data_IF_835547535446
#
_entry.id   IF_835547535446
#
_cell.length_a   1.000
_cell.length_b   1.000
_cell.length_c   1.000
_cell.angle_alpha   90.00
_cell.angle_beta   90.00
_cell.angle_gamma   90.00
#
_symmetry.space_group_name_H-M   'P 1'
#
loop_
_entity.id
_entity.type
_entity.pdbx_description
1 polymer ?
#
# COMPACT_ATOMS: atom_id res chain seq x y z
N UNK A 1 4.20 2.67 -4.40
CA UNK A 1 4.52 1.77 -4.67
C UNK A 1 3.53 1.13 -4.09
N UNK A 2 3.07 -0.43 -4.62
CA UNK A 2 2.86 -1.61 -3.74
C UNK A 2 3.36 -2.38 -3.02
N UNK A 3 3.27 -2.66 -1.47
CA UNK A 3 3.75 -3.79 -1.29
C UNK A 3 2.73 -4.89 -0.44
N UNK A 4 3.49 -6.35 -0.67
CA UNK A 4 2.90 -7.52 0.05
C UNK A 4 3.68 -8.84 0.36
N UNK A 5 3.25 -8.82 1.82
CA UNK A 5 3.68 -9.70 2.70
C UNK A 5 2.60 -10.66 2.97
N UNK A 6 3.75 -12.06 3.61
CA UNK A 6 2.78 -13.39 3.71
C UNK A 6 2.98 -13.90 4.74
N UNK A 7 2.30 -14.25 5.79
CA UNK A 7 2.03 -14.64 6.88
C UNK A 7 3.31 -15.80 7.45
N UNK A 8 3.62 -16.16 6.87
CA UNK A 8 4.99 -17.52 6.57
C UNK A 8 6.22 -16.89 6.44
N UNK A 9 6.29 -15.44 6.83
CA UNK A 9 7.28 -14.56 6.80
C UNK A 9 7.58 -14.05 5.13
N UNK A 10 7.17 -14.24 3.88
CA UNK A 10 8.19 -14.12 2.60
C UNK A 10 7.48 -12.81 2.33
N UNK A 11 7.96 -12.26 1.63
CA UNK A 11 7.64 -10.92 0.92
C UNK A 11 7.65 -11.27 -0.79
N UNK A 12 6.74 -10.74 -1.33
CA UNK A 12 6.61 -10.68 -2.79
C UNK A 12 7.20 -9.38 -3.29
N UNK A 13 7.46 -9.60 -4.42
CA UNK A 13 8.21 -8.45 -5.05
C UNK A 13 7.11 -7.39 -5.45
N UNK A 14 7.73 -6.08 -5.44
CA UNK A 14 6.98 -4.91 -4.90
C UNK A 14 6.86 -4.86 -6.58
N UNK A 15 5.91 -3.56 -6.47
CA UNK A 15 5.14 -3.13 -7.67
C UNK A 15 5.88 -1.51 -7.60
N UNK A 16 6.65 -0.68 -8.52
CA UNK A 16 6.81 0.68 -8.67
C UNK A 16 6.22 1.18 -9.42
N UNK A 17 5.91 2.45 -9.22
CA UNK A 17 4.46 3.26 -9.74
C UNK A 17 5.29 4.57 -10.24
N UNK A 18 5.96 5.09 -11.13
CA UNK A 18 6.66 6.38 -11.26
C UNK A 18 5.68 7.17 -12.35
N UNK A 19 6.07 8.39 -11.92
CA UNK A 19 4.57 9.41 -12.74
C UNK A 19 5.75 9.81 -13.84
N UNK A 20 5.13 9.30 -14.99
CA UNK A 20 5.60 9.15 -16.50
C UNK A 20 4.73 8.31 -17.31
N UNK A 21 5.04 9.01 -18.59
CA UNK A 21 4.02 8.17 -19.26
C UNK A 21 4.24 6.83 -19.35
N UNK A 22 5.49 6.40 -19.56
CA UNK A 22 6.20 4.86 -19.59
C UNK A 22 7.50 4.94 -18.54
N UNK A 23 7.90 3.82 -17.94
CA UNK A 23 8.90 3.70 -17.46
C UNK A 23 10.05 3.68 -18.17
N UNK A 24 11.24 4.34 -18.11
CA UNK A 24 11.99 4.49 -18.59
C UNK A 24 13.32 3.50 -18.11
N UNK A 25 14.03 3.29 -19.17
CA UNK A 25 15.10 2.18 -18.97
C UNK A 25 16.27 2.90 -17.70
N UNK A 26 16.51 3.74 -18.46
CA UNK A 26 17.51 4.76 -16.87
C UNK A 26 17.01 4.86 -16.09
N UNK A 27 16.04 4.52 -15.40
CA UNK A 27 14.79 5.28 -13.79
C UNK A 27 15.66 4.00 -13.06
N UNK A 28 16.01 2.60 -13.90
CA UNK A 28 16.03 1.02 -13.06
C UNK A 28 17.88 0.82 -13.48
N UNK A 29 18.33 0.38 -12.31
CA UNK A 29 19.35 -0.50 -12.48
C UNK A 29 19.16 -2.04 -12.50
N UNK A 30 20.06 -2.33 -13.63
CA UNK A 30 19.93 -3.70 -13.87
C UNK A 30 19.75 -4.96 -12.51
N UNK A 31 20.23 -4.46 -11.66
CA UNK A 31 20.08 -5.63 -10.24
C UNK A 31 18.50 -5.07 -9.79
N UNK A 32 18.00 -4.34 -9.88
CA UNK A 32 16.81 -3.79 -9.30
C UNK A 32 15.66 -4.35 -10.65
N UNK A 33 15.82 -4.34 -11.56
CA UNK A 33 14.80 -4.85 -12.86
C UNK A 33 14.35 -6.42 -12.25
N UNK A 34 15.41 -6.85 -11.73
CA UNK A 34 15.20 -8.65 -11.79
C UNK A 34 13.97 -9.17 -10.59
N UNK A 35 14.17 -7.85 -9.18
CA UNK A 35 13.52 -8.14 -7.86
C UNK A 35 12.31 -7.35 -8.01
N UNK A 36 12.05 -6.75 -9.19
CA UNK A 36 10.84 -5.48 -8.71
C UNK A 36 9.85 -5.83 -9.81
N UNK A 37 8.60 -5.10 -10.37
CA UNK A 37 7.82 -4.86 -11.34
C UNK A 37 7.23 -3.29 -11.14
N UNK A 38 7.31 -2.75 -12.41
CA UNK A 38 7.10 -1.81 -12.75
C UNK A 38 6.03 -1.26 -13.51
N UNK A 39 5.26 0.24 -13.52
CA UNK A 39 4.13 0.78 -13.65
C UNK A 39 4.55 1.76 -14.22
N UNK A 40 3.81 3.38 -14.96
CA UNK A 40 3.76 4.33 -14.68
C UNK A 40 2.50 5.13 -15.18
N UNK A 41 2.19 5.90 -14.45
CA UNK A 41 1.36 7.24 -15.09
C UNK A 41 1.53 8.19 -15.04
N UNK A 42 0.87 9.52 -15.86
CA UNK A 42 0.93 10.76 -15.49
C UNK A 42 0.55 11.33 -13.87
N UNK A 43 -0.09 10.54 -13.25
CA UNK A 43 -0.17 11.16 -12.07
C UNK A 43 1.05 10.79 -10.98
N UNK A 44 1.38 9.84 -10.79
CA UNK A 44 2.75 8.84 -10.00
C UNK A 44 1.49 8.40 -8.69
N UNK A 45 0.46 8.52 -8.85
CA UNK A 45 -0.53 7.72 -7.66
C UNK A 45 -0.65 6.14 -8.19
N UNK A 46 -1.06 5.19 -7.22
CA UNK A 46 -1.87 3.69 -7.78
C UNK A 46 -3.47 3.94 -7.99
N UNK A 47 -3.30 3.22 -8.71
CA UNK A 47 -5.32 3.52 -9.36
C UNK A 47 -5.35 2.31 -9.87
N UNK A 48 -6.77 1.65 -9.78
CA UNK A 48 -7.46 0.49 -10.06
C UNK A 48 -6.87 -0.33 -10.86
N UNK A 49 -6.66 0.07 -12.21
CA UNK A 49 -5.91 -0.28 -13.00
C UNK A 49 -4.03 -1.15 -12.80
N UNK A 50 -3.48 -0.70 -11.65
CA UNK A 50 -2.44 -0.79 -11.29
C UNK A 50 -2.47 -1.71 -9.86
N UNK A 51 -3.56 -1.54 -9.37
CA UNK A 51 -3.87 -3.25 -8.23
C UNK A 51 -4.06 -4.23 -9.22
N UNK A 52 -5.15 -4.03 -10.58
CA UNK A 52 -5.44 -5.54 -11.12
C UNK A 52 -3.73 -6.01 -12.00
N UNK A 53 -3.26 -4.94 -12.09
CA UNK A 53 -2.13 -5.16 -13.03
C UNK A 53 -0.82 -5.86 -11.74
N UNK A 54 -0.88 -5.50 -10.67
CA UNK A 54 -0.27 -5.93 -9.69
C UNK A 54 -0.81 -7.79 -9.37
N UNK A 55 -2.41 -7.48 -8.85
CA UNK A 55 -2.66 -9.04 -8.55
C UNK A 55 -2.19 -9.93 -10.10
N UNK A 56 -2.29 -9.64 -11.52
CA UNK A 56 -1.92 -10.24 -12.41
C UNK A 56 -0.44 -11.01 -12.87
N UNK A 57 0.35 -9.63 -12.45
CA UNK A 57 1.85 -9.71 -12.73
C UNK A 57 2.20 -10.08 -11.39
N UNK A 58 2.14 -10.28 -10.19
CA UNK A 58 3.04 -10.09 -8.91
C UNK A 58 1.98 -11.42 -7.77
N UNK A 59 1.21 -10.64 -7.72
CA UNK A 59 0.58 -11.60 -6.45
C UNK A 59 -0.06 -13.36 -6.66
N UNK A 60 -0.24 -13.00 -7.86
CA UNK A 60 -1.50 -14.06 -8.72
C UNK A 60 -0.03 -15.34 -8.70
N UNK A 61 1.11 -14.51 -9.96
CA UNK A 61 1.97 -15.92 -9.77
C UNK A 61 2.80 -16.42 -8.67
N UNK A 62 3.22 -15.17 -7.93
CA UNK A 62 3.78 -15.50 -6.94
C UNK A 62 3.67 -16.50 -6.00
N UNK A 63 2.30 -16.62 -5.83
CA UNK A 63 1.72 -16.97 -4.81
C UNK A 63 1.03 -18.41 -5.14
N UNK A 64 0.67 -18.71 -6.56
CA UNK A 64 0.23 -20.15 -7.35
C UNK A 64 0.63 -21.12 -6.28
N UNK A 65 1.94 -21.33 -6.61
CA UNK A 65 2.55 -22.57 -6.60
C UNK A 65 2.80 -22.79 -4.97
N UNK A 66 2.81 -22.18 -3.99
CA UNK A 66 3.10 -21.94 -2.52
C UNK A 66 1.36 -22.59 -2.36
N UNK A 67 0.69 -22.12 -2.69
CA UNK A 67 -0.70 -22.34 -2.17
C UNK A 67 -0.95 -23.78 -2.80
N UNK A 68 -0.42 -23.97 -3.71
CA UNK A 68 -0.40 -25.54 -4.10
C UNK A 68 -2.17 -26.08 -4.40
N UNK A 69 -2.87 -24.98 -5.03
CA UNK A 69 -4.26 -25.83 -5.44
C UNK A 69 -5.42 -25.09 -3.98
N UNK A 70 -4.94 -24.56 -3.38
CA UNK A 70 -5.49 -23.97 -2.21
C UNK A 70 -6.03 -22.38 -2.41
N UNK A 71 -6.88 -22.66 -1.45
CA UNK A 71 -7.65 -21.18 -1.11
C UNK A 71 -6.39 -20.14 -0.74
N UNK A 72 -6.40 -18.95 -1.41
CA UNK A 72 -5.37 -17.73 -0.63
C UNK A 72 -6.29 -16.70 -0.06
N UNK A 73 -5.74 -15.98 1.00
CA UNK A 73 -6.96 -14.99 1.68
C UNK A 73 -5.46 -13.18 1.09
N UNK A 74 -6.05 -12.80 0.27
CA UNK A 74 -5.58 -11.67 0.25
C UNK A 74 -6.40 -10.63 1.00
N UNK A 75 -5.70 -9.75 2.11
CA UNK A 75 -6.24 -8.44 2.83
C UNK A 75 -5.18 -7.67 1.83
N UNK A 76 -6.50 -6.31 2.18
CA UNK A 76 -6.19 -5.32 1.54
C UNK A 76 -6.80 -3.96 2.46
N UNK A 77 -5.71 -3.27 2.90
CA UNK A 77 -6.15 -1.41 3.38
C UNK A 77 -7.11 -1.49 2.45
N UNK A 78 -8.66 -0.47 3.16
CA UNK A 78 -9.31 0.06 2.76
C UNK A 78 -8.71 1.59 1.75
N UNK A 79 -7.64 1.63 1.65
CA UNK A 79 -7.44 3.16 0.99
C UNK A 79 -7.70 3.54 -0.57
N UNK A 80 -9.16 3.58 -0.30
CA UNK A 80 -9.26 4.23 -1.87
C UNK A 80 -8.80 3.29 -3.28
N UNK A 81 -8.95 2.10 -3.18
CA UNK A 81 -8.15 0.80 -4.07
C UNK A 81 -9.90 0.84 -4.39
N UNK A 82 -10.85 1.38 -5.75
CA UNK A 82 -11.59 1.18 -6.71
C UNK A 82 -10.79 -0.82 -7.24
N UNK A 83 -11.52 -1.34 -6.22
CA UNK A 83 -11.57 -3.00 -6.66
C UNK A 83 -12.42 -2.99 -7.41
N UNK A 84 -11.90 -3.09 -8.69
CA UNK A 84 -12.75 -2.98 -9.63
C UNK A 84 -14.14 -4.62 -9.79
N UNK A 85 -14.76 -4.43 -10.52
CA UNK A 85 -15.20 -5.80 -11.25
C UNK A 85 -14.23 -6.93 -11.44
N UNK A 86 -13.65 -6.34 -12.35
CA UNK A 86 -12.46 -6.82 -13.33
C UNK A 86 -11.15 -7.79 -11.92
N UNK A 87 -10.71 -6.89 -11.19
CA UNK A 87 -10.17 -7.63 -10.03
C UNK A 87 -11.07 -7.99 -9.02
N UNK A 88 -12.11 -8.29 -8.75
CA UNK A 88 -12.94 -9.40 -7.83
C UNK A 88 -13.14 -10.42 -8.85
N UNK A 89 -13.32 -10.10 -9.99
CA UNK A 89 -13.27 -12.03 -10.87
C UNK A 89 -12.00 -12.25 -11.05
N UNK A 90 -11.39 -11.70 -11.43
CA UNK A 90 -10.27 -12.18 -10.97
C UNK A 90 -9.45 -13.13 -9.91
N UNK A 91 -9.45 -12.94 -8.43
CA UNK A 91 -9.31 -13.21 -7.51
C UNK A 91 -10.32 -14.21 -7.22
N UNK A 92 -11.39 -14.55 -8.03
CA UNK A 92 -12.50 -15.65 -8.01
C UNK A 92 -12.39 -16.47 -8.72
N UNK A 93 -11.72 -16.06 -10.02
CA UNK A 93 -10.99 -16.99 -10.72
C UNK A 93 -10.15 -18.09 -10.24
N UNK A 94 -9.36 -16.88 -9.33
CA UNK A 94 -7.78 -17.89 -9.31
C UNK A 94 -8.03 -18.40 -7.72
N UNK A 95 -9.31 -18.57 -7.24
CA UNK A 95 -8.83 -19.17 -5.51
C UNK A 95 -8.57 -17.86 -4.70
N UNK A 96 -8.65 -16.99 -5.09
CA UNK A 96 -8.20 -16.08 -4.32
C UNK A 96 -9.03 -15.62 -3.55
N UNK A 97 -9.33 -15.23 -1.81
CA UNK A 97 -10.61 -14.67 -1.30
C UNK A 97 -10.18 -13.55 -0.99
N UNK A 98 -10.89 -12.53 -1.20
CA UNK A 98 -10.50 -11.08 -0.87
C UNK A 98 -11.37 -10.24 0.39
N UNK A 99 -10.36 -10.15 1.25
CA UNK A 99 -10.90 -9.25 2.66
C UNK A 99 -10.46 -8.18 2.48
N UNK A 100 -11.09 -6.84 2.56
CA UNK A 100 -11.25 -5.40 2.90
C UNK A 100 -11.22 -5.02 4.38
N UNK A 101 -9.99 -3.97 4.37
CA UNK A 101 -10.12 -4.00 6.05
C UNK A 101 -11.26 -2.92 6.32
N UNK A 102 -11.63 -2.83 7.77
CA UNK A 102 -12.49 -2.13 7.82
C UNK A 102 -12.05 -0.27 7.87
N UNK A 103 -12.62 1.12 7.03
CA UNK A 103 -12.12 2.21 7.58
C UNK A 103 -11.32 2.58 8.59
N UNK A 104 -10.34 3.26 8.34
CA UNK A 104 -9.25 3.57 9.83
C UNK A 104 -8.52 2.50 10.77
N UNK A 105 -9.08 1.50 10.24
CA UNK A 105 -8.24 0.10 11.06
C UNK A 105 -6.74 -0.53 10.52
N UNK A 106 -6.56 0.57 9.36
CA UNK A 106 -4.89 -0.34 8.90
C UNK A 106 -4.05 -0.06 10.31
N UNK A 107 -3.94 0.80 11.28
CA UNK A 107 -2.87 0.99 11.83
C UNK A 107 -3.09 -0.23 13.10
N UNK A 108 -4.17 -0.56 13.09
CA UNK A 108 -4.71 -1.76 13.97
C UNK A 108 -4.26 -3.47 13.28
N UNK A 109 -5.00 -3.39 12.07
CA UNK A 109 -4.77 -4.47 10.91
C UNK A 109 -4.31 -5.15 10.24
N UNK A 110 -3.45 -4.06 9.75
CA UNK A 110 -2.72 -4.18 8.53
C UNK A 110 -1.10 -4.53 9.09
N UNK A 111 -0.48 -5.80 9.00
CA UNK A 111 0.49 -5.92 9.16
C UNK A 111 1.69 -5.09 8.80
N UNK A 112 1.46 -4.22 7.39
CA UNK A 112 2.53 -3.76 6.58
C UNK A 112 2.95 -2.08 7.57
N UNK A 113 1.70 -1.76 7.82
CA UNK A 113 1.77 -0.76 8.99
C UNK A 113 2.16 -1.09 10.54
N UNK A 114 1.51 -2.09 10.87
CA UNK A 114 1.85 -2.00 12.30
C UNK A 114 3.44 -2.59 12.60
N UNK A 115 4.03 -2.55 11.60
CA UNK A 115 5.53 -2.96 12.16
C UNK A 115 6.43 -2.94 10.43
N UNK A 116 6.40 -2.55 9.43
CA UNK A 116 6.99 -2.79 8.47
C UNK A 116 7.06 -1.46 8.09
N UNK A 117 6.05 -0.33 7.81
CA UNK A 117 6.12 0.55 7.10
C UNK A 117 7.02 1.75 7.95
N UNK A 118 6.91 1.67 9.05
CA UNK A 118 7.94 2.58 10.29
C UNK A 118 9.15 2.62 9.86
N UNK A 119 9.67 0.94 9.72
CA UNK A 119 11.43 0.53 10.21
C UNK A 119 11.94 0.73 8.31
N UNK A 120 10.94 0.90 7.43
CA UNK A 120 11.20 1.13 6.17
C UNK A 120 11.54 2.31 6.17
N UNK A 121 10.84 3.63 6.22
CA UNK A 121 11.04 4.97 5.91
C UNK A 121 11.89 5.52 6.96
N UNK A 122 12.29 4.74 8.11
CA UNK A 122 13.86 5.08 8.60
C UNK A 122 14.99 4.36 7.90
N UNK A 123 15.08 3.23 7.43
CA UNK A 123 16.03 2.96 6.87
C UNK A 123 16.22 3.80 4.77
N UNK A 124 15.31 4.20 4.83
CA UNK A 124 15.19 4.71 3.63
C UNK A 124 15.82 5.83 3.78
N UNK A 125 15.50 7.09 4.82
CA UNK A 125 15.77 8.29 5.43
C UNK A 125 17.66 7.78 5.25
N UNK A 126 18.04 7.22 5.81
CA UNK A 126 19.61 6.84 6.20
C UNK A 126 19.96 6.58 4.65
N UNK A 127 19.48 5.83 4.22
CA UNK A 127 20.48 5.05 2.93
C UNK A 127 20.30 6.71 1.63
N UNK A 128 19.13 7.86 2.00
CA UNK A 128 19.39 8.78 0.94
C UNK A 128 20.11 10.17 1.90
N UNK A 129 20.17 9.78 3.26
CA UNK A 129 20.92 10.92 4.15
C UNK A 129 22.19 11.18 3.38
N UNK A 130 23.32 10.74 2.80
CA UNK A 130 24.07 11.20 2.53
C UNK A 130 23.87 12.20 0.98
N UNK A 131 23.17 11.62 0.37
CA UNK A 131 22.77 12.59 -1.09
C UNK A 131 21.95 14.08 -0.71
N UNK A 132 21.21 14.07 0.73
CA UNK A 132 20.53 14.97 1.36
C UNK A 132 21.82 15.96 1.94
N UNK A 133 22.66 15.36 2.58
CA UNK A 133 23.83 16.31 2.83
C UNK A 133 24.82 16.59 1.96
N UNK A 134 24.91 16.22 0.42
CA UNK A 134 25.88 16.55 -0.81
C UNK A 134 24.77 18.21 -1.21
N UNK A 135 24.17 18.54 -0.70
CA UNK A 135 22.78 19.39 -1.34
C UNK A 135 22.56 18.79 -2.75
N UNK A 136 22.59 17.75 -2.97
CA UNK A 136 21.76 17.78 -4.57
C UNK A 136 20.53 18.12 -4.35
N UNK A 137 20.24 19.15 -5.47
CA UNK A 137 18.50 19.74 -5.62
C UNK A 137 17.34 18.61 -6.09
N UNK A 138 18.01 17.55 -6.03
CA UNK A 138 17.22 16.62 -6.52
C UNK A 138 17.45 15.21 -6.95
N UNK A 139 17.28 14.39 -5.58
CA UNK A 139 16.66 13.08 -6.00
C UNK A 139 16.49 12.18 -7.60
N UNK A 140 17.96 11.61 -8.13
CA UNK A 140 17.21 11.06 -9.10
C UNK A 140 16.51 9.96 -8.65
N UNK A 141 15.55 9.03 -9.70
CA UNK A 141 14.42 8.18 -9.94
C UNK A 141 15.34 6.87 -9.68
N UNK A 142 16.55 6.60 -10.04
CA UNK A 142 17.68 5.38 -9.97
C UNK A 142 18.11 5.47 -8.36
N UNK A 143 18.37 6.18 -8.28
CA UNK A 143 19.12 6.60 -6.72
C UNK A 143 18.10 6.55 -5.57
N UNK A 144 16.82 7.41 -5.80
CA UNK A 144 15.55 6.45 -4.53
C UNK A 144 15.57 4.83 -4.82
N UNK A 145 15.18 4.72 -6.40
CA UNK A 145 15.07 2.88 -6.22
C UNK A 145 16.12 2.10 -5.38
N UNK A 146 17.46 2.43 -5.95
CA UNK A 146 18.39 1.43 -5.12
C UNK A 146 18.44 2.15 -3.38
N UNK A 147 17.94 2.86 -3.17
CA UNK A 147 18.23 3.30 -1.62
C UNK A 147 16.51 2.57 -1.20
N UNK A 148 15.83 2.57 -2.12
CA UNK A 148 14.46 1.70 -1.59
C UNK A 148 14.44 0.03 -1.45
N UNK A 149 15.41 -0.42 -2.48
CA UNK A 149 15.60 -1.39 -2.71
C UNK A 149 16.65 -1.99 -1.58
N UNK A 150 17.26 -1.06 -0.95
CA UNK A 150 18.51 -1.19 0.02
C UNK A 150 17.06 -1.80 1.74
N UNK A 151 16.80 -0.82 1.60
CA UNK A 151 16.02 -0.48 2.87
C UNK A 151 14.61 -1.33 2.97
N UNK A 152 14.11 -2.27 1.76
CA UNK A 152 13.62 -3.11 1.62
C UNK A 152 13.76 -4.25 2.41
N UNK A 153 14.82 -4.81 1.68
CA UNK A 153 15.98 -5.39 1.96
C UNK A 153 15.75 -5.81 3.46
N UNK A 154 16.43 -5.10 4.28
CA UNK A 154 16.79 -4.58 5.91
C UNK A 154 15.50 -4.87 6.43
N UNK A 155 14.36 -3.86 6.30
CA UNK A 155 13.38 -3.90 6.94
C UNK A 155 12.25 -5.31 6.60
N UNK A 156 11.68 -6.03 5.15
CA UNK A 156 11.33 -7.21 5.26
C UNK A 156 11.67 -8.14 5.15
N UNK A 157 12.78 -8.38 6.43
CA UNK A 157 13.18 -9.45 6.88
C UNK A 157 11.79 -10.52 7.58
N UNK A 158 12.20 -11.85 7.45
CA UNK A 158 11.34 -12.61 7.72
C UNK A 158 10.84 -12.57 9.06
N UNK A 159 11.74 -12.16 9.93
CA UNK A 159 11.35 -12.00 11.89
C UNK A 159 10.57 -10.66 11.42
N UNK A 160 10.94 -9.53 11.18
CA UNK A 160 9.80 -8.40 10.69
C UNK A 160 8.65 -8.84 10.75
N UNK A 161 8.16 -9.70 9.24
CA UNK A 161 7.33 -9.85 8.61
C UNK A 161 6.46 -10.72 9.47
N UNK A 162 7.12 -11.92 10.39
CA UNK A 162 6.45 -12.53 11.09
C UNK A 162 5.87 -11.78 12.50
N UNK A 163 6.55 -11.36 12.91
CA UNK A 163 6.08 -10.21 14.09
C UNK A 163 5.26 -8.76 13.79
N UNK A 164 4.89 -8.17 12.56
CA UNK A 164 3.59 -7.62 12.19
C UNK A 164 3.07 -8.76 11.92
N UNK A 165 2.54 -9.68 11.63
CA UNK A 165 1.48 -10.36 11.15
C UNK A 165 1.21 -10.60 12.96
N UNK A 166 1.94 -10.90 14.01
CA UNK A 166 1.67 -11.36 15.10
C UNK A 166 1.25 -9.84 15.47
N UNK A 167 1.68 -8.83 15.62
CA UNK A 167 1.35 -7.33 16.05
C UNK A 167 -0.25 -7.02 15.55
N UNK A 168 -0.33 -7.53 14.16
CA UNK A 168 -2.06 -7.40 13.41
C UNK A 168 -2.99 -7.85 13.91
N UNK A 169 -2.47 -8.79 15.08
CA UNK A 169 -3.36 -10.09 15.35
C UNK A 169 -4.13 -11.26 14.68
N UNK A 170 -3.32 -11.32 13.65
CA UNK A 170 -4.11 -11.64 11.95
C UNK A 170 -3.63 -13.56 12.20
N UNK A 171 -2.06 -13.72 12.30
CA UNK A 171 -1.48 -14.32 11.84
C UNK A 171 -0.14 -14.72 13.26
N UNK A 172 -0.47 -15.66 14.16
CA UNK A 172 -1.63 -16.79 14.59
C UNK A 172 -2.90 -15.67 14.90
N UNK A 173 -3.87 -16.32 14.58
CA UNK A 173 -5.05 -15.35 14.82
C UNK A 173 -5.01 -14.99 16.21
N UNK A 174 -5.55 -13.91 16.65
CA UNK A 174 -5.57 -13.36 18.01
C UNK A 174 -6.07 -12.17 18.03
N UNK A 175 -7.54 -11.99 18.08
CA UNK A 175 -8.28 -10.72 17.96
C UNK A 175 -7.94 -9.49 19.23
N UNK A 176 -7.58 -10.35 20.57
CA UNK A 176 -7.32 -9.41 21.59
C UNK A 176 -6.06 -8.39 21.29
N UNK A 177 -5.36 -8.76 20.25
CA UNK A 177 -4.11 -7.66 19.84
C UNK A 177 -5.21 -6.76 19.26
N UNK A 178 -5.73 -6.91 18.55
CA UNK A 178 -6.57 -5.61 17.67
C UNK A 178 -7.46 -4.70 18.64
N UNK A 179 -8.09 -5.78 19.43
CA UNK A 179 -9.27 -5.39 20.16
C UNK A 179 -8.73 -4.63 21.97
N UNK A 180 -7.59 -4.75 22.60
CA UNK A 180 -6.84 -4.18 23.49
C UNK A 180 -6.32 -2.44 23.19
N UNK A 181 -6.01 -2.33 21.57
CA UNK A 181 -5.48 -1.06 21.08
C UNK A 181 -7.01 -0.49 20.48
N UNK A 182 -8.01 -0.74 20.49
CA UNK A 182 -8.99 0.33 20.26
C UNK A 182 -9.35 0.49 21.50
N UNK A 183 -9.19 1.59 22.04
CA UNK A 183 -9.57 2.38 22.77
C UNK A 183 -11.28 2.57 22.52
N UNK A 184 -11.93 2.04 23.71
CA UNK A 184 -13.67 2.32 23.86
C UNK A 184 -13.45 3.71 24.63
N UNK A 185 -13.54 4.29 23.26
CA UNK A 185 -14.14 6.18 23.85
C UNK A 185 -15.58 5.74 24.62
N UNK A 186 -14.81 5.77 25.95
CA UNK A 186 -15.89 5.91 27.27
C UNK A 186 -15.72 7.03 27.85
N UNK A 187 -15.96 8.15 27.37
CA UNK A 187 -16.38 9.52 27.92
C UNK A 187 -16.86 10.73 27.30
N UNK A 188 -17.92 11.25 27.03
CA UNK A 188 -18.29 12.03 26.30
C UNK A 188 -17.42 13.38 26.39
N UNK A 189 -17.75 14.13 25.27
CA UNK A 189 -16.80 15.54 24.95
C UNK A 189 -16.47 16.70 26.07
N UNK A 190 -15.43 17.21 25.73
CA UNK A 190 -15.20 18.46 25.83
C UNK A 190 -13.72 18.88 26.07
N UNK A 191 -12.91 19.31 24.91
CA UNK A 191 -12.35 20.66 25.30
C UNK A 191 -11.96 21.15 23.80
N UNK A 192 -12.39 22.45 23.09
CA UNK A 192 -11.74 23.18 22.15
C UNK A 192 -10.59 24.42 22.43
N UNK A 193 -9.75 25.14 21.89
CA UNK A 193 -9.23 24.70 20.68
C UNK A 193 -7.16 25.20 20.98
N UNK A 194 -6.49 24.74 20.92
CA UNK A 194 -5.41 25.59 20.23
C UNK A 194 -4.66 24.95 18.96
N UNK A 195 -3.55 26.03 18.32
CA UNK A 195 -3.01 25.74 17.30
C UNK A 195 -1.45 26.07 17.70
N UNK A 196 -0.52 25.26 17.82
CA UNK A 196 0.93 26.18 16.83
C UNK A 196 1.08 25.22 15.95
N UNK A 197 1.81 25.87 14.58
CA UNK A 197 2.64 25.60 13.51
C UNK A 197 3.76 24.74 13.44
N UNK A 198 3.75 23.52 13.13
CA UNK A 198 4.93 23.34 12.77
C UNK A 198 5.18 22.40 11.53
N UNK A 199 6.25 22.85 10.07
CA UNK A 199 6.23 22.31 8.89
C UNK A 199 6.02 20.96 8.65
N UNK A 200 5.29 20.17 8.09
CA UNK A 200 5.81 18.47 7.38
C UNK A 200 5.64 18.76 6.20
N UNK A 201 6.87 18.29 5.86
CA UNK A 201 7.19 18.54 4.31
C UNK A 201 6.89 17.87 3.42
N UNK A 202 5.56 16.76 4.21
CA UNK A 202 4.75 15.69 3.51
C UNK A 202 3.33 16.72 2.75
N UNK A 203 3.09 17.81 3.58
CA UNK A 203 1.74 18.77 3.33
C UNK A 203 2.29 19.18 1.93
N UNK A 204 3.24 19.59 1.46
CA UNK A 204 3.12 20.50 0.45
C UNK A 204 3.62 19.44 -1.10
N UNK A 205 2.83 17.78 -1.04
CA UNK A 205 2.49 17.48 -2.32
C UNK A 205 1.16 17.15 -2.09
N UNK A 206 0.65 17.09 -0.66
CA UNK A 206 -1.12 16.78 -0.57
C UNK A 206 -2.08 17.98 -0.28
N UNK A 207 -1.73 18.66 -0.35
CA UNK A 207 -2.80 20.16 -0.62
C UNK A 207 -3.41 20.56 -1.86
N UNK A 208 -3.76 19.95 -2.55
CA UNK A 208 -4.76 19.88 -3.68
C UNK A 208 -5.48 19.61 -4.72
N UNK A 209 -6.18 18.93 -3.77
CA UNK A 209 -7.45 18.24 -4.78
C UNK A 209 -9.11 19.08 -3.90
N UNK A 210 -9.51 19.56 -4.27
CA UNK A 210 -10.81 19.85 -3.84
C UNK A 210 -11.65 18.51 -3.97
N UNK A 211 -13.04 18.75 -2.86
CA UNK A 211 -13.63 17.63 -2.82
C UNK A 211 -14.55 17.05 -4.46
N UNK A 212 -15.12 16.76 -4.45
CA UNK A 212 -15.55 16.31 -5.68
C UNK A 212 -16.91 16.30 -5.45
N UNK A 213 -17.71 17.12 -6.79
CA UNK A 213 -18.51 17.92 -7.14
C UNK A 213 -20.10 17.31 -6.78
N UNK A 214 -21.02 17.44 -6.23
CA UNK A 214 -22.17 17.34 -5.93
C UNK A 214 -22.87 16.49 -7.14
N UNK A 215 -22.15 17.02 -8.44
CA UNK A 215 -23.43 16.49 -9.59
C UNK A 215 -22.52 15.28 -10.01
N UNK A 216 -21.13 15.17 -9.26
CA UNK A 216 -20.84 13.77 -10.30
C UNK A 216 -20.84 12.83 -9.09
N UNK A 217 -21.69 12.82 -7.82
CA UNK A 217 -22.13 11.94 -6.99
C UNK A 217 -23.61 11.48 -7.84
N UNK A 218 -24.17 12.39 -8.36
CA UNK A 218 -25.78 12.28 -8.29
C UNK A 218 -25.46 11.29 -9.82
N UNK A 219 -24.51 11.72 -10.87
CA UNK A 219 -24.80 11.36 -12.39
C UNK A 219 -24.42 9.65 -12.24
N UNK A 220 -23.66 9.48 -11.18
CA UNK A 220 -23.05 7.98 -10.88
C UNK A 220 -24.15 7.30 -10.20
N UNK A 221 -25.45 7.84 -9.43
CA UNK A 221 -26.39 7.31 -8.94
C UNK A 221 -27.38 6.68 -9.80
N UNK A 222 -27.41 7.50 -10.71
CA UNK A 222 -28.65 7.45 -11.79
C UNK A 222 -27.95 6.49 -12.29
N UNK A 223 -26.86 6.45 -13.43
CA UNK A 223 -26.21 5.15 -14.07
C UNK A 223 -26.38 3.78 -13.46
N UNK A 224 -26.21 3.44 -11.71
CA UNK A 224 -26.19 2.62 -11.19
C UNK A 224 -27.84 1.78 -11.55
N UNK A 225 -28.80 3.42 -10.93
CA UNK A 225 -29.98 2.96 -10.84
C UNK A 225 -30.84 2.28 -11.91
N UNK A 226 -30.34 3.39 -13.29
CA UNK A 226 -30.42 2.51 -15.09
C UNK A 226 -30.12 1.18 -14.97
N UNK A 227 -29.06 0.39 -14.83
CA UNK A 227 -28.36 -0.88 -14.93
C UNK A 227 -29.27 -1.81 -13.95
N UNK A 228 -29.20 -1.70 -13.09
CA UNK A 228 -30.04 -2.33 -11.92
C UNK A 228 -31.73 -2.25 -12.10
N UNK A 229 -32.57 -1.72 -13.55
CA UNK A 229 -33.68 -1.40 -13.24
C UNK A 229 -33.91 -2.50 -14.83
N UNK A 230 -32.85 -2.85 -15.73
CA UNK A 230 -32.67 -3.17 -17.13
C UNK A 230 -32.36 -4.71 -17.15
#
# INVERSE_FOLDING_TARGET
MIECICADGTILPPLGIFKGKNVLQNWISNEVLDKSFFSANTKGWTSDLHGLEWLKRVFEPATRAKANGQQRLLICDGHDSHISGSFIAHCLQNRITLLILPPHTSHLLQPLDVAIFGPLKKRLTAALSHLNQAQLVRIQKIEWMEAYIQARSEACTQQNIESAWRGAGLFPFNPQRALRTMVWDTTPELERPRTPTEFDIFDQVFVNSSPPDATSLRSANELLNSTINS
#
